data_IF_115618626255
#
_entry.id   IF_115618626255
#
_cell.length_a   1.000
_cell.length_b   1.000
_cell.length_c   1.000
_cell.angle_alpha   90.00
_cell.angle_beta   90.00
_cell.angle_gamma   90.00
#
_symmetry.space_group_name_H-M   'P 1'
#
loop_
_entity.id
_entity.type
_entity.pdbx_description
1 polymer ?
#
# COMPACT_ATOMS: atom_id res chain seq x y z
N UNK A 1 -2.39 -22.34 -18.07
CA UNK A 1 -3.18 -21.35 -16.83
C UNK A 1 -3.16 -21.51 -16.15
N UNK A 2 -2.56 -21.59 -14.66
CA UNK A 2 -2.57 -22.51 -13.14
C UNK A 2 -4.58 -21.89 -12.64
N UNK A 3 -5.19 -22.45 -12.41
CA UNK A 3 -5.97 -21.77 -12.00
C UNK A 3 -5.97 -21.51 -10.71
N UNK A 4 -5.75 -20.01 -11.01
CA UNK A 4 -5.19 -19.33 -9.28
C UNK A 4 -6.27 -20.04 -8.28
N UNK A 5 -6.14 -20.65 -7.40
CA UNK A 5 -6.92 -20.59 -5.94
C UNK A 5 -7.75 -19.37 -5.60
N UNK A 6 -8.60 -19.84 -5.39
CA UNK A 6 -9.23 -18.64 -5.03
C UNK A 6 -9.43 -18.04 -3.70
N UNK A 7 -8.99 -16.50 -3.58
CA UNK A 7 -9.07 -15.33 -2.66
C UNK A 7 -9.39 -16.17 -0.95
N UNK A 8 -9.58 -16.58 0.12
CA UNK A 8 -10.48 -16.80 1.28
C UNK A 8 -9.91 -15.77 2.09
N UNK A 9 -8.64 -15.32 2.00
CA UNK A 9 -8.42 -14.16 3.52
C UNK A 9 -7.99 -13.24 2.65
N UNK A 10 -8.41 -12.02 3.41
CA UNK A 10 -8.04 -10.67 2.91
C UNK A 10 -7.36 -9.79 3.88
N UNK A 11 -6.17 -9.42 4.03
CA UNK A 11 -5.78 -8.64 4.84
C UNK A 11 -5.52 -6.93 4.56
N UNK A 12 -6.26 -5.86 5.01
CA UNK A 12 -5.80 -4.43 4.60
C UNK A 12 -4.84 -4.04 5.53
N UNK A 13 -3.79 -3.82 4.81
CA UNK A 13 -2.46 -2.95 4.97
C UNK A 13 -2.00 -1.85 4.90
N UNK A 14 -1.29 -1.24 5.72
CA UNK A 14 -0.10 -0.15 5.19
C UNK A 14 0.87 0.09 6.02
N UNK A 15 1.62 0.56 5.88
CA UNK A 15 3.39 0.73 6.81
C UNK A 15 3.86 -0.36 7.43
N UNK A 16 5.09 -0.18 7.94
CA UNK A 16 5.82 -0.93 8.37
C UNK A 16 5.37 -2.26 9.55
N UNK A 17 4.22 -1.53 10.03
CA UNK A 17 3.22 -2.81 11.02
C UNK A 17 2.44 -3.60 10.12
N UNK A 18 1.49 -3.34 9.33
CA UNK A 18 0.99 -3.69 8.44
C UNK A 18 1.65 -5.09 7.88
N UNK A 19 2.80 -4.54 7.05
CA UNK A 19 3.80 -5.35 6.45
C UNK A 19 4.13 -6.97 6.90
N UNK A 20 4.72 -6.16 8.45
CA UNK A 20 5.26 -7.43 9.27
C UNK A 20 4.23 -8.52 9.76
N UNK A 21 2.74 -8.01 9.82
CA UNK A 21 1.79 -8.79 10.62
C UNK A 21 1.73 -9.81 8.73
N UNK A 22 1.23 -8.98 7.56
CA UNK A 22 0.78 -9.63 6.52
C UNK A 22 1.90 -10.41 5.98
N UNK A 23 3.32 -10.80 6.54
CA UNK A 23 4.49 -12.16 6.59
C UNK A 23 3.73 -12.67 7.06
N UNK A 24 3.34 -12.58 8.44
CA UNK A 24 2.73 -13.48 9.26
C UNK A 24 1.88 -14.25 8.77
N UNK A 25 0.84 -13.69 8.16
CA UNK A 25 -0.36 -14.29 7.64
C UNK A 25 -0.10 -15.18 6.38
N UNK A 26 1.11 -14.73 5.53
CA UNK A 26 1.56 -15.50 4.55
C UNK A 26 1.89 -17.11 5.41
N UNK A 27 2.42 -17.35 6.54
CA UNK A 27 2.54 -18.29 6.64
C UNK A 27 1.92 -19.38 7.30
N UNK A 28 0.57 -18.38 7.88
CA UNK A 28 -0.45 -19.11 7.67
C UNK A 28 -1.42 -19.76 7.15
N UNK A 29 -1.40 -18.87 6.58
CA UNK A 29 -2.58 -19.04 5.27
C UNK A 29 -2.87 -19.95 3.81
N UNK A 30 -1.32 -20.14 3.83
CA UNK A 30 -1.20 -20.79 2.88
C UNK A 30 -1.39 -20.19 1.71
N UNK A 31 -0.08 -19.14 1.26
CA UNK A 31 0.02 -18.00 0.11
C UNK A 31 -1.30 -17.67 -0.78
N UNK A 32 -1.62 -18.59 -1.98
CA UNK A 32 -2.49 -17.99 -2.81
C UNK A 32 -3.67 -17.74 -2.87
N UNK A 33 -4.31 -18.25 -1.20
CA UNK A 33 -5.39 -17.54 -0.76
C UNK A 33 -5.42 -16.73 0.04
N UNK A 34 -4.07 -15.56 0.17
CA UNK A 34 -4.06 -14.61 0.80
C UNK A 34 -4.23 -13.32 0.10
N UNK A 35 -4.79 -12.66 0.01
CA UNK A 35 -4.98 -11.42 -0.85
C UNK A 35 -4.56 -10.13 0.50
N UNK A 36 -3.66 -9.47 0.15
CA UNK A 36 -3.00 -8.04 0.73
C UNK A 36 -3.53 -7.09 0.21
N UNK A 37 -4.41 -5.82 0.39
CA UNK A 37 -4.63 -4.99 0.02
C UNK A 37 -3.56 -3.54 0.43
N UNK A 38 -2.99 -3.27 -0.08
CA UNK A 38 -1.88 -2.59 0.64
C UNK A 38 -2.93 -0.77 0.19
N UNK A 39 -2.54 -0.06 1.33
CA UNK A 39 -2.66 1.42 1.03
C UNK A 39 -1.85 2.08 -0.16
N UNK A 40 -2.79 2.92 -0.76
CA UNK A 40 -2.71 4.21 -1.88
C UNK A 40 -2.62 5.11 -1.29
N UNK A 41 -3.35 6.01 0.15
CA UNK A 41 -3.14 7.31 -0.17
C UNK A 41 -1.43 8.03 0.01
N UNK A 42 -1.09 7.42 0.16
CA UNK A 42 0.30 7.34 0.67
C UNK A 42 0.77 7.75 -0.33
N UNK A 43 0.64 7.45 -1.47
CA UNK A 43 1.36 7.30 -3.27
C UNK A 43 1.32 8.72 -3.42
N UNK A 44 2.57 9.16 -3.89
CA UNK A 44 2.95 10.68 -4.01
C UNK A 44 3.99 10.45 -5.37
N UNK A 45 4.55 11.78 -6.16
CA UNK A 45 5.14 12.21 -6.75
C UNK A 45 6.12 12.35 -6.46
N UNK A 46 7.74 12.24 -6.37
CA UNK A 46 9.20 12.43 -6.38
C UNK A 46 9.79 12.59 -7.20
N UNK A 47 10.61 13.67 -7.76
CA UNK A 47 11.69 13.94 -9.04
C UNK A 47 10.99 13.31 -9.88
N UNK A 48 9.42 13.70 -10.02
CA UNK A 48 8.48 13.04 -11.49
C UNK A 48 8.31 11.43 -11.44
N UNK A 49 9.12 10.99 -10.24
CA UNK A 49 8.18 9.58 -10.25
C UNK A 49 7.62 8.82 -9.37
N UNK A 50 6.86 7.42 -9.83
CA UNK A 50 5.55 7.08 -8.62
C UNK A 50 5.72 6.74 -7.59
N UNK A 51 5.97 6.87 -7.07
CA UNK A 51 6.29 6.32 -5.28
C UNK A 51 5.09 5.63 -4.58
N UNK A 52 5.18 4.32 -4.03
CA UNK A 52 4.15 3.63 -3.56
C UNK A 52 4.47 3.24 -1.98
N UNK A 53 4.58 3.89 -1.20
CA UNK A 53 5.79 3.40 -0.24
C UNK A 53 5.05 2.15 0.60
N UNK A 54 3.57 1.86 0.90
CA UNK A 54 3.40 1.39 1.27
C UNK A 54 3.25 -0.23 0.49
N UNK A 55 2.93 -0.15 -0.62
CA UNK A 55 3.18 -0.90 -1.58
C UNK A 55 4.68 -1.86 -1.41
N UNK A 56 5.60 -0.66 -1.76
CA UNK A 56 7.31 -1.30 -1.89
C UNK A 56 7.24 -2.17 -0.32
N UNK A 57 6.93 -1.24 0.75
CA UNK A 57 7.28 -1.97 2.10
C UNK A 57 6.20 -3.38 1.84
N UNK A 58 5.29 -3.74 1.80
CA UNK A 58 4.63 -5.28 1.36
C UNK A 58 5.71 -5.83 0.54
N UNK A 59 5.76 -5.45 -0.79
CA UNK A 59 6.88 -5.63 -1.43
C UNK A 59 8.19 -6.90 -0.81
N UNK A 60 8.89 -5.91 0.06
CA UNK A 60 9.95 -5.74 0.14
C UNK A 60 9.82 -6.86 1.33
N UNK A 61 9.05 -6.78 2.12
CA UNK A 61 9.16 -7.49 3.41
C UNK A 61 8.22 -9.05 3.39
N UNK A 62 7.68 -9.33 2.09
CA UNK A 62 7.05 -10.42 1.82
C UNK A 62 8.07 -11.24 1.14
N UNK A 63 8.67 -10.56 0.34
CA UNK A 63 10.11 -11.17 -0.24
C UNK A 63 11.43 -10.97 0.19
N UNK A 64 11.03 -11.12 1.63
CA UNK A 64 12.32 -11.47 2.59
C UNK A 64 13.72 -9.96 2.04
N UNK A 65 13.02 -9.06 1.06
CA UNK A 65 14.73 -8.38 0.79
C UNK A 65 14.53 -6.83 2.02
N UNK A 66 13.68 -6.62 2.74
CA UNK A 66 13.40 -5.37 3.45
C UNK A 66 14.50 -5.38 4.23
N UNK A 67 15.14 -4.10 4.76
CA UNK A 67 16.39 -4.17 5.56
C UNK A 67 15.59 -3.51 7.02
N UNK A 68 16.06 -5.17 7.82
CA UNK A 68 15.67 -4.91 9.11
C UNK A 68 16.24 -4.01 10.03
N UNK A 69 17.68 -3.45 9.62
CA UNK A 69 18.23 -2.87 10.52
C UNK A 69 17.33 -1.21 10.68
N UNK A 70 17.30 -1.03 9.61
CA UNK A 70 17.22 0.51 9.18
C UNK A 70 15.62 0.49 9.56
N UNK A 71 14.93 -0.76 8.98
CA UNK A 71 13.32 -0.82 9.69
C UNK A 71 12.30 -0.05 8.60
N UNK A 72 12.90 -0.18 6.98
CA UNK A 72 12.41 0.23 5.78
C UNK A 72 12.91 0.42 4.58
N UNK A 73 12.31 0.00 3.72
CA UNK A 73 13.03 -0.04 2.39
C UNK A 73 13.93 -1.25 1.70
N UNK A 74 14.65 -1.60 0.94
CA UNK A 74 15.23 -2.47 0.33
C UNK A 74 16.55 -2.88 1.24
N UNK A 75 16.93 -4.00 1.49
CA UNK A 75 18.34 -4.03 2.18
C UNK A 75 20.09 -4.43 1.17
N UNK A 76 20.76 -3.81 1.29
CA UNK A 76 22.08 -3.80 1.03
C UNK A 76 21.84 -2.62 -0.18
N UNK A 77 21.31 -1.37 0.23
CA UNK A 77 21.33 -0.19 -0.63
C UNK A 77 22.41 0.59 -0.44
N UNK A 78 22.63 1.16 -1.73
CA UNK A 78 23.71 2.36 -1.94
C UNK A 78 22.59 3.76 -2.12
N UNK A 79 23.45 4.94 -2.17
CA UNK A 79 23.19 6.20 -1.75
C UNK A 79 23.94 6.94 -2.99
N UNK A 80 24.10 6.84 -4.24
CA UNK A 80 25.15 7.51 -4.75
C UNK A 80 24.26 8.20 -5.52
N UNK A 81 23.11 8.11 -5.89
CA UNK A 81 22.41 8.90 -6.83
C UNK A 81 21.83 9.89 -5.53
N UNK A 82 20.85 9.88 -4.41
CA UNK A 82 20.81 10.67 -2.99
C UNK A 82 21.99 12.09 -2.91
N UNK A 83 23.50 11.02 -2.66
CA UNK A 83 24.78 11.74 -3.04
C UNK A 83 24.70 13.38 -3.89
N UNK A 84 24.60 12.28 -5.14
CA UNK A 84 24.87 13.31 -6.11
C UNK A 84 23.50 14.54 -5.95
N UNK A 85 22.55 13.81 -5.76
CA UNK A 85 21.39 14.78 -5.66
C UNK A 85 21.53 16.48 -4.83
N UNK A 86 22.56 15.98 -3.18
CA UNK A 86 22.65 16.72 -2.67
C UNK A 86 23.95 17.54 -3.08
N UNK A 87 25.25 16.98 -3.80
CA UNK A 87 25.91 17.76 -4.41
C UNK A 87 25.50 19.12 -5.52
N UNK A 88 24.49 18.45 -5.89
CA UNK A 88 24.12 19.90 -7.24
C UNK A 88 23.19 20.74 -6.52
N UNK A 89 22.63 20.38 -5.08
CA UNK A 89 21.94 21.45 -4.61
C UNK A 89 20.25 20.69 -4.83
N UNK A 90 20.13 19.84 -5.17
CA UNK A 90 18.71 18.60 -5.05
C UNK A 90 18.29 18.42 -3.53
N UNK A 91 17.03 18.03 -3.71
CA UNK A 91 16.15 18.05 -2.84
C UNK A 91 16.45 16.82 -2.27
N UNK A 92 16.56 16.36 -0.79
CA UNK A 92 16.65 15.47 -0.32
C UNK A 92 15.91 15.07 1.08
N UNK A 93 14.76 15.53 1.08
CA UNK A 93 14.80 15.24 2.20
C UNK A 93 13.54 13.95 2.40
N UNK A 94 13.51 12.92 1.19
CA UNK A 94 12.74 11.98 0.90
C UNK A 94 14.18 11.01 0.29
N UNK A 95 14.25 9.98 1.30
CA UNK A 95 15.63 9.22 1.23
C UNK A 95 15.11 8.28 0.19
N UNK A 96 15.63 7.77 -1.36
CA UNK A 96 15.46 6.80 -1.94
C UNK A 96 17.25 5.97 -2.30
N UNK A 97 16.92 5.09 -1.98
CA UNK A 97 18.16 4.05 -2.43
C UNK A 97 18.05 3.47 -4.23
N UNK A 98 19.85 3.69 -4.45
CA UNK A 98 20.12 3.19 -5.69
C UNK A 98 18.98 1.82 -6.41
N UNK A 99 18.29 1.12 -5.54
CA UNK A 99 18.03 -0.01 -6.06
C UNK A 99 16.81 -0.14 -6.23
N UNK A 100 15.97 0.40 -4.69
CA UNK A 100 14.80 0.83 -5.07
C UNK A 100 14.30 2.10 -6.03
N UNK A 101 15.27 3.17 -6.19
CA UNK A 101 15.09 3.83 -7.41
C UNK A 101 14.71 3.08 -8.76
N UNK A 102 15.00 2.01 -8.89
CA UNK A 102 14.47 1.02 -9.85
C UNK A 102 13.11 0.93 -10.36
N UNK A 103 12.77 0.42 -8.49
CA UNK A 103 11.44 0.19 -8.89
C UNK A 103 10.54 1.50 -9.67
N UNK A 104 10.84 2.52 -9.02
CA UNK A 104 10.38 4.00 -8.67
C UNK A 104 10.05 4.30 -10.31
N UNK A 105 11.31 4.19 -10.81
CA UNK A 105 11.68 4.54 -12.55
C UNK A 105 10.50 3.46 -13.37
N UNK A 106 10.42 2.36 -13.08
CA UNK A 106 9.76 1.07 -14.10
C UNK A 106 8.40 1.32 -13.82
N UNK A 107 7.80 1.46 -12.54
CA UNK A 107 6.66 1.50 -12.23
C UNK A 107 5.99 3.03 -12.98
N UNK A 108 6.85 3.75 -12.50
CA UNK A 108 6.34 5.39 -13.33
C UNK A 108 6.42 5.22 -15.26
N UNK A 109 7.54 4.63 -15.96
CA UNK A 109 7.33 4.19 -17.03
C UNK A 109 6.17 3.61 -17.79
N UNK A 110 5.87 2.50 -16.97
CA UNK A 110 4.72 1.75 -17.14
C UNK A 110 3.29 2.78 -16.61
N UNK A 111 3.11 3.03 -15.64
CA UNK A 111 2.05 4.37 -15.33
C UNK A 111 1.81 5.57 -16.48
N UNK A 112 2.90 5.86 -16.90
CA UNK A 112 2.87 6.70 -18.36
C UNK A 112 2.50 5.95 -19.52
N UNK A 113 2.71 4.44 -19.49
CA UNK A 113 2.41 4.14 -20.87
C UNK A 113 0.91 3.50 -20.77
N UNK A 114 -0.27 3.72 -19.40
CA UNK A 114 -0.93 3.51 -19.04
C UNK A 114 -1.54 1.81 -18.45
N UNK A 115 -0.84 1.65 -17.88
CA UNK A 115 -0.67 0.43 -17.30
C UNK A 115 -1.54 0.09 -15.98
N UNK A 116 -2.37 -0.53 -15.47
CA UNK A 116 -2.50 -0.18 -14.32
C UNK A 116 -1.88 -0.52 -12.98
N UNK A 117 -1.90 0.19 -11.66
CA UNK A 117 -1.10 -0.01 -10.20
C UNK A 117 -0.61 -1.31 -10.07
N UNK A 118 -2.05 -1.92 -10.29
CA UNK A 118 -2.49 -3.57 -9.93
C UNK A 118 -1.87 -4.38 -10.49
N UNK A 119 -1.74 -4.40 -11.95
CA UNK A 119 -1.04 -4.83 -13.12
C UNK A 119 0.73 -4.96 -12.62
N UNK A 120 1.11 -3.53 -12.15
CA UNK A 120 2.30 -3.35 -12.09
C UNK A 120 3.08 -4.29 -10.71
N UNK A 121 2.12 -3.95 -9.75
CA UNK A 121 2.18 -4.54 -8.62
C UNK A 121 2.61 -6.01 -8.49
N UNK A 122 1.36 -6.70 -9.41
CA UNK A 122 1.57 -8.18 -9.81
C UNK A 122 2.51 -8.73 -10.27
N UNK A 123 3.31 -7.72 -11.66
CA UNK A 123 4.11 -8.24 -11.86
C UNK A 123 5.60 -8.01 -11.21
N UNK A 124 5.87 -7.18 -10.35
CA UNK A 124 6.89 -6.93 -9.47
C UNK A 124 6.82 -8.06 -8.42
N UNK A 125 5.50 -8.53 -7.55
CA UNK A 125 5.32 -9.29 -6.70
C UNK A 125 6.14 -10.69 -7.56
N UNK A 126 5.58 -11.08 -8.77
CA UNK A 126 6.29 -12.60 -9.12
C UNK A 126 7.69 -12.36 -9.67
N UNK A 127 8.81 -11.17 -9.75
CA UNK A 127 9.68 -11.33 -9.71
C UNK A 127 10.75 -10.97 -8.68
N UNK A 128 9.89 -10.57 -7.47
CA UNK A 128 10.21 -11.01 -5.96
C UNK A 128 10.11 -12.01 -5.39
N UNK A 129 9.56 -13.02 -6.52
CA UNK A 129 8.81 -14.27 -5.17
C UNK A 129 7.96 -14.18 -4.62
N UNK A 130 7.01 -13.11 -4.30
CA UNK A 130 6.24 -13.30 -3.24
C UNK A 130 5.14 -13.74 -4.24
N UNK A 131 4.51 -14.77 -2.86
CA UNK A 131 3.49 -15.93 -3.04
C UNK A 131 1.75 -15.23 -2.86
N UNK A 132 1.91 -14.18 -1.93
CA UNK A 132 0.52 -13.71 -1.97
C UNK A 132 0.06 -13.07 -2.76
N UNK A 133 -1.17 -12.74 -2.91
CA UNK A 133 -1.64 -11.64 -4.05
C UNK A 133 -1.59 -9.80 -3.53
N UNK A 134 -0.18 -9.47 -3.50
CA UNK A 134 -0.41 -8.14 -2.94
C UNK A 134 -1.05 -7.21 -4.40
N UNK A 135 -2.46 -6.12 -4.08
CA UNK A 135 -3.01 -5.94 -4.56
C UNK A 135 -2.95 -4.35 -3.77
N UNK A 136 -2.98 -2.59 -4.89
CA UNK A 136 -3.26 -1.40 -4.14
C UNK A 136 -4.95 -1.42 -3.77
N UNK A 137 -5.40 -0.66 -3.23
CA UNK A 137 -6.07 -0.50 -2.79
C UNK A 137 -7.44 0.05 -4.17
N UNK A 138 -6.67 0.75 -4.92
CA UNK A 138 -7.13 1.07 -5.95
C UNK A 138 -6.30 1.62 -6.99
N UNK A 139 -6.40 1.44 -8.53
CA UNK A 139 -5.71 1.65 -9.78
C UNK A 139 -6.01 3.35 -9.75
N UNK A 140 -6.81 4.12 -8.80
CA UNK A 140 -7.29 5.05 -9.15
C UNK A 140 -6.67 6.12 -8.20
N UNK A 141 -6.82 7.46 -8.60
CA UNK A 141 -6.26 8.81 -7.83
C UNK A 141 -6.85 8.81 -6.51
N UNK A 142 -5.52 8.47 -5.19
CA UNK A 142 -6.29 8.52 -3.74
C UNK A 142 -5.42 9.38 -3.17
N UNK A 143 -5.19 10.43 -2.56
CA UNK A 143 -4.49 11.02 -1.68
C UNK A 143 -4.65 11.31 -0.24
N UNK A 144 -4.02 10.68 0.83
CA UNK A 144 -3.89 11.25 1.91
C UNK A 144 -3.11 12.93 1.99
N UNK A 145 -3.86 13.66 2.23
CA UNK A 145 -3.73 15.24 2.57
C UNK A 145 -3.94 15.27 4.19
N UNK A 146 -3.18 16.48 4.84
CA UNK A 146 -2.78 16.69 5.93
C UNK A 146 -3.47 18.25 6.46
N UNK A 147 -4.29 18.51 6.62
CA UNK A 147 -4.85 19.78 7.21
C UNK A 147 -4.15 20.90 8.36
N UNK A 148 -3.18 21.79 8.11
CA UNK A 148 -2.71 22.41 8.72
C UNK A 148 -2.92 24.05 9.21
N UNK A 149 -2.75 24.39 10.35
CA UNK A 149 -2.65 26.34 10.21
C UNK A 149 -2.11 26.88 9.24
N UNK A 150 -1.39 26.05 8.66
CA UNK A 150 -0.15 27.22 7.85
C UNK A 150 -0.84 26.31 5.96
N UNK A 151 -1.69 25.75 5.88
CA UNK A 151 -2.31 25.29 4.54
C UNK A 151 -2.09 23.64 4.59
N UNK A 152 -2.32 22.88 3.89
CA UNK A 152 -2.58 22.05 3.20
C UNK A 152 -1.24 20.97 2.82
N UNK A 153 -1.20 19.81 3.02
CA UNK A 153 0.30 19.41 3.08
C UNK A 153 -0.27 17.80 2.27
N UNK A 154 0.60 17.16 1.51
CA UNK A 154 0.71 15.88 1.16
C UNK A 154 0.84 15.31 2.76
N UNK A 155 0.75 13.87 2.84
CA UNK A 155 1.09 13.33 3.66
C UNK A 155 2.22 13.08 3.96
N UNK A 156 3.50 12.80 2.49
CA UNK A 156 4.48 12.68 3.02
C UNK A 156 5.62 13.80 3.01
N UNK A 157 4.98 15.26 2.34
CA UNK A 157 5.45 16.53 3.04
C UNK A 157 5.18 16.48 4.75
N UNK A 158 4.48 16.51 5.25
CA UNK A 158 4.16 16.16 6.76
C UNK A 158 4.75 15.39 7.49
N UNK A 159 4.63 14.49 6.88
CA UNK A 159 5.50 12.87 7.69
C UNK A 159 7.29 12.90 7.86
N UNK A 160 7.62 13.14 6.54
CA UNK A 160 8.89 12.58 6.24
C UNK A 160 9.50 14.58 6.19
N UNK A 161 9.24 15.11 5.45
CA UNK A 161 9.99 16.49 5.67
C UNK A 161 9.56 17.45 6.91
N UNK A 162 8.67 17.61 7.18
CA UNK A 162 8.24 18.50 8.07
C UNK A 162 8.01 17.81 9.43
N UNK A 163 8.63 16.14 9.68
CA UNK A 163 8.18 15.58 10.49
C UNK A 163 7.36 15.53 11.89
N UNK A 164 6.14 15.77 10.94
CA UNK A 164 5.37 15.99 12.41
C UNK A 164 5.26 16.91 12.94
N UNK A 165 5.71 17.65 12.64
CA UNK A 165 5.95 19.05 13.33
C UNK A 165 4.58 20.00 13.55
N UNK A 166 4.04 20.46 12.22
CA UNK A 166 3.12 21.32 12.40
C UNK A 166 1.46 20.35 12.94
N UNK A 167 0.92 21.43 13.79
CA UNK A 167 -0.15 20.62 14.49
C UNK A 167 -1.51 20.10 13.16
N UNK A 168 -2.25 19.09 13.43
CA UNK A 168 -3.31 18.69 12.40
C UNK A 168 -4.31 19.48 12.87
N UNK A 169 -5.09 19.77 11.67
CA UNK A 169 -6.05 20.16 12.02
C UNK A 169 -7.40 19.22 11.56
N UNK A 170 -7.29 18.64 10.22
CA UNK A 170 -8.01 17.99 9.64
C UNK A 170 -6.91 16.59 9.07
N UNK A 171 -7.54 16.06 8.26
CA UNK A 171 -7.45 14.96 7.33
C UNK A 171 -8.33 14.52 6.34
N UNK A 172 -7.79 14.44 4.95
CA UNK A 172 -8.52 14.61 4.20
C UNK A 172 -8.08 13.13 3.01
N UNK A 173 -9.11 12.79 2.15
CA UNK A 173 -8.57 11.44 1.47
C UNK A 173 -9.77 11.71 0.26
N UNK A 174 -8.42 12.93 -0.31
CA UNK A 174 -8.78 13.57 -1.90
C UNK A 174 -8.72 12.92 -3.16
N UNK A 175 -9.89 12.50 -3.93
CA UNK A 175 -10.01 11.53 -4.60
C UNK A 175 -11.03 10.24 -4.66
N UNK A 176 -11.46 10.11 -3.17
CA UNK A 176 -12.35 8.53 -2.58
C UNK A 176 -13.64 8.40 -2.83
N UNK A 177 -14.42 9.79 -3.17
CA UNK A 177 -15.60 9.87 -3.60
C UNK A 177 -15.61 9.13 -5.17
N UNK A 178 -14.47 9.16 -6.34
CA UNK A 178 -14.68 8.56 -6.94
C UNK A 178 -13.81 7.26 -7.39
N UNK A 179 -12.96 7.05 -6.26
CA UNK A 179 -12.05 5.90 -6.61
C UNK A 179 -12.96 4.36 -6.00
N UNK A 180 -12.74 3.49 -7.50
CA UNK A 180 -13.50 2.51 -7.28
C UNK A 180 -11.88 1.62 -6.52
N UNK A 181 -12.07 0.63 -5.69
CA UNK A 181 -11.32 -0.69 -5.42
C UNK A 181 -10.66 -0.83 -7.20
N UNK A 182 -9.54 -1.45 -7.30
CA UNK A 182 -8.77 -2.34 -7.95
C UNK A 182 -10.17 -3.68 -8.22
N UNK A 183 -10.06 -4.22 -9.19
CA UNK A 183 -10.98 -5.17 -9.88
C UNK A 183 -10.91 -6.52 -8.95
N UNK A 184 -9.26 -6.63 -8.61
CA UNK A 184 -8.93 -8.23 -7.92
C UNK A 184 -9.67 -7.87 -6.47
N UNK A 185 -9.50 -6.35 -6.13
CA UNK A 185 -9.96 -6.62 -4.02
C UNK A 185 -11.48 -6.75 -4.52
N UNK A 186 -12.24 -5.99 -4.95
CA UNK A 186 -13.84 -6.07 -5.97
C UNK A 186 -13.86 -7.42 -5.81
N UNK A 187 -13.46 -8.30 -6.88
CA UNK A 187 -13.90 -9.53 -6.67
C UNK A 187 -13.93 -10.35 -5.85
N UNK A 188 -12.69 -10.08 -4.73
CA UNK A 188 -12.19 -10.70 -3.68
C UNK A 188 -13.53 -10.15 -2.32
N UNK A 189 -13.86 -8.77 -2.34
CA UNK A 189 -15.03 -8.45 -1.70
C UNK A 189 -16.42 -9.49 -1.95
N UNK A 190 -16.71 -9.05 -2.69
CA UNK A 190 -18.00 -10.04 -3.22
C UNK A 190 -17.53 -11.24 -3.26
N UNK A 191 -16.94 -11.77 -3.42
CA UNK A 191 -16.89 -13.25 -3.46
C UNK A 191 -17.52 -14.42 -2.29
N UNK A 192 -18.42 -14.93 -2.46
CA UNK A 192 -18.83 -15.83 -1.22
C UNK A 192 -17.56 -16.70 -0.74
N UNK A 193 -16.57 -17.18 -1.27
CA UNK A 193 -15.48 -17.65 0.09
C UNK A 193 -14.73 -17.01 0.18
N UNK A 194 -14.54 -15.65 0.51
CA UNK A 194 -13.65 -14.61 1.85
C UNK A 194 -14.70 -15.29 2.95
N UNK A 195 -13.68 -15.94 3.49
CA UNK A 195 -13.86 -16.48 4.73
C UNK A 195 -12.83 -15.41 6.07
N UNK A 196 -12.47 -14.65 5.80
CA UNK A 196 -11.86 -13.67 6.95
C UNK A 196 -10.99 -12.50 5.82
N UNK A 197 -11.31 -11.30 7.18
CA UNK A 197 -11.14 -9.96 6.59
C UNK A 197 -9.94 -9.84 8.17
N UNK A 198 -8.41 -9.15 7.55
CA UNK A 198 -8.06 -9.01 8.81
C UNK A 198 -7.23 -7.68 8.63
N UNK A 199 -8.08 -6.91 9.62
CA UNK A 199 -7.24 -5.42 9.77
C UNK A 199 -5.55 -5.57 10.43
N UNK A 200 -5.10 -5.53 9.65
CA UNK A 200 -3.19 -5.22 10.10
C UNK A 200 -3.23 -4.10 11.20
N UNK A 201 -2.14 -4.15 12.25
CA UNK A 201 -1.73 -3.11 13.13
C UNK A 201 -1.26 -2.00 12.15
N UNK A 202 -2.02 -1.12 11.88
CA UNK A 202 -1.36 0.36 10.82
C UNK A 202 -1.99 1.36 11.49
N UNK A 203 -1.54 2.60 11.17
CA UNK A 203 -1.82 3.64 11.89
C UNK A 203 -3.35 3.77 11.27
N UNK A 204 -4.61 3.74 12.18
CA UNK A 204 -5.92 3.74 11.27
C UNK A 204 -5.64 5.07 10.44
N UNK A 205 -5.99 6.35 10.89
CA UNK A 205 -6.35 7.06 9.95
C UNK A 205 -5.14 7.65 8.75
N UNK A 206 -4.37 6.90 8.66
CA UNK A 206 -3.18 7.06 7.63
C UNK A 206 -3.05 5.41 6.82
N UNK A 207 -3.62 4.81 7.19
CA UNK A 207 -3.03 3.47 6.76
C UNK A 207 -4.61 2.72 6.21
N UNK A 208 -5.12 2.49 6.88
CA UNK A 208 -6.88 1.92 6.89
C UNK A 208 -7.48 2.73 6.53
N UNK A 209 -8.09 3.81 6.90
CA UNK A 209 -9.35 4.86 6.60
C UNK A 209 -9.09 5.23 5.22
N UNK A 210 -7.59 5.64 4.80
CA UNK A 210 -7.71 5.50 2.79
C UNK A 210 -8.42 4.09 2.23
N UNK A 211 -7.99 2.83 2.99
CA UNK A 211 -8.61 1.93 2.15
C UNK A 211 -10.22 1.89 2.06
N UNK A 212 -10.67 2.36 3.78
CA UNK A 212 -11.91 2.25 3.61
C UNK A 212 -12.58 3.35 3.12
N UNK A 213 -11.91 4.51 2.44
CA UNK A 213 -12.44 5.33 1.86
C UNK A 213 -12.64 5.60 0.80
N UNK A 214 -12.25 4.18 -0.32
CA UNK A 214 -12.36 3.80 -1.49
C UNK A 214 -13.93 3.60 -1.65
N UNK A 215 -14.47 3.85 -2.66
CA UNK A 215 -15.66 3.88 -2.92
C UNK A 215 -16.77 2.32 -2.84
N UNK A 216 -16.90 1.72 -2.10
CA UNK A 216 -18.13 0.38 -1.95
C UNK A 216 -17.66 -0.46 -0.90
N UNK A 217 -15.53 -0.29 -0.62
CA UNK A 217 -15.42 -0.79 0.35
C UNK A 217 -15.50 -1.13 1.60
N UNK A 218 -15.88 -0.11 2.25
CA UNK A 218 -16.29 0.03 3.87
C UNK A 218 -17.76 -0.90 3.55
N UNK A 219 -18.66 -0.73 2.51
CA UNK A 219 -20.47 -1.36 1.94
C UNK A 219 -20.13 -2.70 2.23
N UNK A 220 -19.35 -3.05 1.30
CA UNK A 220 -19.10 -4.50 0.89
C UNK A 220 -18.24 -5.17 2.23
N UNK A 221 -17.40 -4.63 2.72
CA UNK A 221 -16.95 -5.41 4.05
C UNK A 221 -17.80 -5.72 5.50
N UNK A 222 -18.92 -4.10 5.32
CA UNK A 222 -20.52 -4.86 6.37
C UNK A 222 -21.07 -5.76 5.89
N UNK A 223 -21.18 -5.48 4.79
CA UNK A 223 -22.33 -6.75 4.05
C UNK A 223 -21.74 -8.35 4.22
N UNK A 224 -20.38 -8.45 4.24
CA UNK A 224 -19.80 -9.52 4.49
C UNK A 224 -20.04 -10.55 5.75
N UNK A 225 -20.88 -11.28 5.71
CA UNK A 225 -20.81 -12.42 6.76
C UNK A 225 -20.36 -12.37 7.68
N UNK A 226 -20.16 -12.23 8.94
CA UNK A 226 -19.91 -11.72 10.26
C UNK A 226 -19.75 -13.30 11.03
N UNK A 227 -19.27 -14.05 11.66
CA UNK A 227 -19.11 -14.81 12.92
C UNK A 227 -20.64 -14.16 13.92
N UNK A 228 -20.78 -13.04 14.22
CA UNK A 228 -21.86 -12.87 15.06
C UNK A 228 -23.28 -12.96 14.19
N UNK A 229 -23.22 -12.84 13.08
CA UNK A 229 -24.49 -13.13 12.63
C UNK A 229 -24.68 -14.54 12.57
N UNK A 230 -23.91 -15.43 12.83
CA UNK A 230 -23.96 -16.80 12.86
C UNK A 230 -24.57 -17.51 13.84
N UNK A 231 -24.63 -16.49 15.18
CA UNK A 231 -24.79 -16.59 16.83
C UNK A 231 -26.17 -15.96 16.81
N UNK A 232 -26.42 -15.25 16.03
CA UNK A 232 -27.72 -14.40 16.34
C UNK A 232 -29.05 -15.57 15.57
N UNK A 233 -28.49 -16.44 15.01
CA UNK A 233 -29.43 -17.21 13.60
C UNK A 233 -29.77 -18.69 14.90
N UNK A 234 -29.51 -18.61 15.81
CA UNK A 234 -29.79 -20.07 16.40
C UNK A 234 -30.93 -19.23 17.87
#
# INVERSE_FOLDING_TARGET
MGKNSPVTHLALSGGIGGAKLALGLEHIFNSPKLMIAGNTGDDFEHFGLNISPDLDTLLYTLSGKSDLERGWGLANETWSFMKAMKEIGGETWFQLGDRDLAIHVERTRRLKEGERLSLITSSFCRKFGVKSHIVPATDDSLKTLVKTPKGILSFQHYFVRDQCRPKILALQYEGSENAQPCSALEEALESSLLETVVVCPSNPFLSIDPILAVKGVSCLLYTSPSPRDTLLSR
#
